data_IF_989836970267
#
_entry.id   IF_989836970267
#
_cell.length_a   1.000
_cell.length_b   1.000
_cell.length_c   1.000
_cell.angle_alpha   90.00
_cell.angle_beta   90.00
_cell.angle_gamma   90.00
#
_symmetry.space_group_name_H-M   'P 1'
#
loop_
_entity.id
_entity.type
_entity.pdbx_description
1 polymer ?
#
# COMPACT_ATOMS: atom_id res chain seq x y z
N UNK A 1 -10.35 2.88 4.18
CA UNK A 1 -11.89 3.27 2.71
C UNK A 1 -11.51 1.70 1.18
N UNK A 2 -12.54 1.88 0.93
CA UNK A 2 -12.70 0.42 0.47
C UNK A 2 -13.19 1.06 -0.96
N UNK A 3 -12.97 0.81 -2.21
CA UNK A 3 -13.27 0.35 -3.35
C UNK A 3 -15.17 0.25 -3.43
N UNK A 4 -16.46 0.70 -4.30
CA UNK A 4 -17.50 0.36 -3.63
C UNK A 4 -17.19 -1.37 -4.70
N UNK A 5 -18.26 -1.86 -4.26
CA UNK A 5 -18.56 -3.32 -4.44
C UNK A 5 -18.21 -3.55 -6.42
N UNK A 6 -17.39 -4.63 -6.66
CA UNK A 6 -16.67 -4.60 -8.30
C UNK A 6 -16.77 -3.49 -9.09
N UNK A 7 -16.11 -2.24 -8.07
CA UNK A 7 -15.19 -1.28 -8.19
C UNK A 7 -14.02 -1.07 -8.22
N UNK A 8 -13.37 -0.10 -8.54
CA UNK A 8 -12.04 0.61 -8.08
C UNK A 8 -12.19 2.04 -7.28
N UNK A 9 -10.76 2.56 -6.58
CA UNK A 9 -10.40 3.71 -6.09
C UNK A 9 -9.02 4.02 -6.85
N UNK A 10 -8.21 5.40 -7.64
CA UNK A 10 -7.56 5.85 -8.52
C UNK A 10 -7.60 6.54 -6.73
N UNK A 11 -6.20 6.74 -6.05
CA UNK A 11 -5.73 8.24 -5.38
C UNK A 11 -4.14 8.23 -5.31
N UNK A 12 -4.00 9.54 -4.99
CA UNK A 12 -3.06 10.09 -4.72
C UNK A 12 -2.55 10.60 -3.69
N UNK A 13 -1.77 10.10 -2.60
CA UNK A 13 -1.31 9.77 -1.29
C UNK A 13 0.15 10.31 -1.03
N UNK A 14 0.11 11.12 -0.03
CA UNK A 14 1.26 12.09 -0.03
C UNK A 14 1.65 11.21 1.68
N UNK A 15 2.99 10.72 2.03
CA UNK A 15 3.02 10.54 3.58
C UNK A 15 4.34 11.85 3.34
N UNK A 16 4.29 11.87 4.86
CA UNK A 16 5.27 12.82 5.24
C UNK A 16 6.32 12.82 5.45
N UNK A 17 8.11 13.27 5.85
CA UNK A 17 8.88 12.59 6.51
C UNK A 17 8.63 12.45 7.65
N UNK A 18 8.53 11.05 8.44
CA UNK A 18 8.92 10.86 9.76
C UNK A 18 7.40 9.89 9.60
N UNK A 19 6.60 9.78 8.72
CA UNK A 19 5.29 8.96 9.11
C UNK A 19 5.91 7.55 9.80
N UNK A 20 4.82 7.17 10.54
CA UNK A 20 5.32 6.30 11.52
C UNK A 20 4.64 4.82 11.01
N UNK A 21 3.87 4.95 10.07
CA UNK A 21 3.05 3.68 9.72
C UNK A 21 1.95 3.48 10.57
N UNK A 22 0.95 2.77 10.11
CA UNK A 22 -0.24 2.56 10.15
C UNK A 22 -0.36 0.63 9.58
N UNK A 23 -0.70 -0.30 10.76
CA UNK A 23 -1.13 -0.85 9.98
C UNK A 23 -2.80 -1.49 9.39
N UNK A 24 -2.88 -1.88 8.45
CA UNK A 24 -4.12 -2.36 7.94
C UNK A 24 -4.35 -3.32 6.78
N UNK A 25 -5.40 -3.84 6.87
CA UNK A 25 -5.48 -4.67 6.12
C UNK A 25 -7.05 -4.34 5.18
N UNK A 26 -6.85 -4.88 3.69
CA UNK A 26 -7.98 -4.16 3.03
C UNK A 26 -8.02 -5.64 2.18
N UNK A 27 -9.37 -6.22 1.90
CA UNK A 27 -10.10 -6.89 1.03
C UNK A 27 -9.79 -6.28 -0.73
N UNK A 28 -8.42 -5.72 -1.06
CA UNK A 28 -8.25 -5.07 -2.03
C UNK A 28 -7.60 -5.95 -3.20
N UNK A 29 -7.47 -5.72 -4.26
CA UNK A 29 -6.56 -5.71 -5.42
C UNK A 29 -5.12 -4.43 -5.33
N UNK A 30 -3.96 -4.40 -4.71
CA UNK A 30 -3.41 -2.85 -4.78
C UNK A 30 -2.51 -2.73 -5.53
N UNK A 31 -2.55 -1.61 -6.46
CA UNK A 31 -1.48 -1.28 -7.23
C UNK A 31 -0.48 -0.44 -6.92
N UNK A 32 0.25 0.12 -6.34
CA UNK A 32 1.19 0.91 -5.92
C UNK A 32 1.93 1.65 -6.68
N UNK A 33 2.41 2.69 -7.26
CA UNK A 33 3.32 3.39 -8.17
C UNK A 33 4.09 4.36 -6.96
N UNK A 34 4.88 4.59 -6.40
CA UNK A 34 5.81 5.36 -6.03
C UNK A 34 6.16 6.81 -6.99
N UNK A 35 5.54 7.90 -6.74
CA UNK A 35 6.19 8.78 -7.90
C UNK A 35 6.79 9.87 -7.74
N UNK A 36 7.25 9.94 -6.71
CA UNK A 36 8.46 10.92 -5.63
C UNK A 36 9.03 10.49 -4.34
N UNK A 37 9.99 10.66 -3.78
CA UNK A 37 10.61 10.31 -2.30
C UNK A 37 10.80 8.74 -2.76
N UNK A 38 10.75 8.08 -1.23
CA UNK A 38 11.26 7.01 -0.78
C UNK A 38 10.26 6.57 0.56
N UNK A 39 10.39 5.28 0.59
CA UNK A 39 9.34 4.79 1.27
C UNK A 39 9.63 3.73 1.96
N UNK A 40 9.55 2.93 2.51
CA UNK A 40 9.45 1.39 3.26
C UNK A 40 8.05 0.64 3.48
N UNK A 41 7.45 -0.34 3.21
CA UNK A 41 6.43 -1.13 3.44
C UNK A 41 6.77 -2.08 4.34
N UNK A 42 6.52 -2.29 5.46
CA UNK A 42 6.58 -3.58 6.25
C UNK A 42 5.51 -4.47 6.22
N UNK A 43 5.60 -5.67 6.07
CA UNK A 43 4.51 -6.80 5.74
C UNK A 43 4.38 -7.22 7.46
N UNK A 44 3.61 -7.75 7.60
CA UNK A 44 3.02 -8.80 8.69
C UNK A 44 4.03 -9.28 9.39
N UNK A 45 4.55 -10.39 8.65
CA UNK A 45 6.14 -11.17 8.96
C UNK A 45 7.65 -10.61 9.45
N UNK A 46 7.13 -9.01 8.83
CA UNK A 46 8.28 -8.25 9.74
C UNK A 46 9.36 -7.94 8.48
N UNK A 47 8.64 -8.36 6.81
CA UNK A 47 9.53 -8.14 5.68
C UNK A 47 9.86 -6.40 5.34
N UNK A 48 10.54 -6.16 5.39
CA UNK A 48 10.57 -4.92 4.42
C UNK A 48 10.78 -4.55 3.38
N UNK A 49 9.69 -3.85 2.72
CA UNK A 49 9.73 -3.49 1.09
C UNK A 49 10.36 -2.21 0.69
N UNK A 50 11.47 -1.73 0.06
CA UNK A 50 11.71 -0.67 0.22
C UNK A 50 11.42 -0.16 -1.57
N UNK A 51 10.68 1.15 -1.81
CA UNK A 51 9.99 1.55 -2.80
C UNK A 51 10.87 2.77 -2.71
N UNK A 52 11.05 2.93 -4.15
CA UNK A 52 11.89 4.71 -4.41
C UNK A 52 10.59 5.00 -5.78
N UNK A 53 10.85 6.44 -6.31
CA UNK A 53 10.54 7.10 -7.62
C UNK A 53 10.62 6.24 -8.63
N UNK A 54 9.32 5.27 -9.23
CA UNK A 54 8.98 4.46 -10.26
C UNK A 54 9.19 3.19 -10.23
N UNK A 55 9.10 2.91 -8.99
CA UNK A 55 8.96 1.93 -8.29
C UNK A 55 7.36 1.24 -8.32
N UNK A 56 7.08 0.13 -8.72
CA UNK A 56 5.87 -0.45 -8.75
C UNK A 56 5.41 -1.55 -7.82
N UNK A 57 4.36 -1.63 -7.36
CA UNK A 57 4.56 -2.85 -6.22
C UNK A 57 3.01 -2.97 -6.84
N UNK A 58 2.73 -4.43 -6.74
CA UNK A 58 1.02 -5.37 -6.45
C UNK A 58 1.25 -6.14 -5.29
N UNK A 59 0.14 -5.79 -4.39
CA UNK A 59 -0.10 -6.46 -3.84
C UNK A 59 -1.81 -6.72 -3.22
N UNK A 60 -2.06 -7.90 -2.46
CA UNK A 60 -3.68 -8.74 -2.61
C UNK A 60 -3.65 -8.93 -1.15
N UNK A 61 -4.99 -8.35 -0.47
CA UNK A 61 -5.33 -8.51 1.21
C UNK A 61 -4.01 -8.91 1.64
N UNK A 62 -3.19 -8.28 2.00
CA UNK A 62 -1.93 -8.77 3.12
C UNK A 62 -2.49 -7.46 4.28
N UNK A 63 -1.61 -7.89 5.79
CA UNK A 63 -1.62 -6.74 6.50
C UNK A 63 -0.46 -6.20 6.34
N UNK A 64 -0.16 -4.93 6.65
CA UNK A 64 1.13 -3.85 5.70
C UNK A 64 0.92 -2.70 6.39
N UNK A 65 2.03 -1.84 6.42
CA UNK A 65 2.10 -0.38 6.78
C UNK A 65 3.13 0.09 6.19
N UNK A 66 2.76 1.22 5.96
CA UNK A 66 3.71 2.49 5.25
C UNK A 66 4.42 3.27 6.10
N UNK A 67 5.82 2.81 6.21
CA UNK A 67 6.57 3.64 7.11
C UNK A 67 7.72 4.72 6.08
N UNK A 68 7.76 6.13 6.23
CA UNK A 68 8.58 7.01 5.99
C UNK A 68 9.55 7.06 6.67
N UNK A 69 10.88 6.93 6.32
CA UNK A 69 12.19 6.88 7.22
C UNK A 69 12.78 8.41 6.53
N UNK A 70 12.65 8.58 6.03
CA UNK A 70 13.49 9.75 5.23
C UNK A 70 12.81 11.37 5.31
N UNK A 71 13.55 11.78 4.87
CA UNK A 71 13.62 13.23 4.91
C UNK A 71 12.54 14.21 3.87
N UNK A 72 11.85 13.37 3.04
CA UNK A 72 11.13 14.22 2.63
C UNK A 72 9.57 13.46 2.08
N UNK A 73 8.93 14.21 1.44
CA UNK A 73 7.42 13.78 1.46
C UNK A 73 7.47 12.12 0.46
N UNK A 74 6.70 11.31 0.50
CA UNK A 74 6.83 10.57 -0.73
C UNK A 74 5.50 10.29 -0.84
N UNK A 75 5.48 10.58 -2.52
CA UNK A 75 3.65 10.40 -3.22
C UNK A 75 3.72 9.10 -3.62
N UNK A 76 2.66 8.81 -3.30
CA UNK A 76 1.71 7.56 -3.90
C UNK A 76 0.76 7.29 -4.90
N UNK A 77 0.77 6.94 -6.40
CA UNK A 77 -0.38 6.60 -6.66
C UNK A 77 -1.03 5.43 -6.57
N UNK A 78 -1.97 5.08 -6.13
CA UNK A 78 -3.08 3.83 -5.17
C UNK A 78 -3.77 3.39 -6.39
N UNK A 79 -3.97 2.48 -7.00
CA UNK A 79 -4.98 1.78 -7.71
C UNK A 79 -5.82 0.73 -6.77
N UNK A 80 -6.76 0.40 -6.16
CA UNK A 80 -7.23 -0.73 -5.31
C UNK A 80 -8.34 -0.76 -6.18
N UNK A 81 -8.50 -2.45 -6.14
CA UNK A 81 -9.25 -3.08 -6.76
C UNK A 81 -10.15 -3.87 -5.74
N UNK A 82 -11.44 -3.56 -5.97
CA UNK A 82 -12.71 -4.47 -5.70
C UNK A 82 -12.40 -6.02 -5.29
N UNK A 83 -11.95 -6.74 -4.50
CA UNK A 83 -11.98 -8.31 -4.67
C UNK A 83 -12.43 -9.21 -3.79
N UNK A 84 -12.52 -10.40 -3.76
CA UNK A 84 -12.64 -11.42 -2.74
C UNK A 84 -11.53 -11.47 -1.64
N UNK A 85 -11.75 -11.40 0.00
CA UNK A 85 -10.98 -12.17 0.54
C UNK A 85 -10.19 -13.16 0.46
N UNK A 86 -8.91 -13.02 0.32
CA UNK A 86 -8.28 -14.15 -0.38
C UNK A 86 -7.16 -15.03 1.06
N UNK A 87 -8.26 -14.99 2.27
CA UNK A 87 -7.86 -15.73 3.34
C UNK A 87 -8.47 -17.34 3.33
N UNK A 88 -8.04 -17.96 3.79
CA UNK A 88 -8.26 -19.08 3.02
C UNK A 88 -8.73 -19.66 3.49
N UNK A 89 -8.20 -20.03 3.35
CA UNK A 89 -9.22 -20.80 2.23
C UNK A 89 -10.44 -20.83 2.81
N UNK A 90 -11.13 -20.72 2.47
CA UNK A 90 -11.89 -21.05 3.01
C UNK A 90 -12.34 -21.78 2.28
N UNK A 91 -12.10 -21.98 2.27
CA UNK A 91 -11.74 -23.36 2.10
C UNK A 91 -11.52 -23.42 2.51
#
# INVERSE_FOLDING_TARGET
VAPPPNGSWFRIVDYPPGFPGRRHKTDTIDYAICMSGEINMELDDGIMVHMKAGDVLVQRGTVHSWINKGDETCRIAFILIDAESVGLPHE
#
